data_IF_609868410524
#
_entry.id   IF_609868410524
#
_cell.length_a   1.000
_cell.length_b   1.000
_cell.length_c   1.000
_cell.angle_alpha   90.00
_cell.angle_beta   90.00
_cell.angle_gamma   90.00
#
_symmetry.space_group_name_H-M   'P 1'
#
loop_
_entity.id
_entity.type
_entity.pdbx_description
1 polymer ?
#
# COMPACT_ATOMS: atom_id res chain seq x y z
N UNK A 1 -6.62 1.84 -14.14
CA UNK A 1 -5.70 1.06 -13.43
C UNK A 1 -4.43 0.69 -14.07
N UNK A 2 -4.98 -0.48 -14.45
CA UNK A 2 -3.70 -1.17 -15.74
C UNK A 2 -2.90 -0.43 -16.82
N UNK A 3 -3.47 0.77 -17.30
CA UNK A 3 -3.14 1.42 -18.12
C UNK A 3 -1.76 1.93 -17.34
N UNK A 4 -1.75 2.76 -16.03
CA UNK A 4 -1.21 3.47 -15.07
C UNK A 4 -0.20 2.21 -14.70
N UNK A 5 -0.18 0.91 -14.21
CA UNK A 5 0.54 -0.07 -14.08
C UNK A 5 1.59 0.12 -15.31
N UNK A 6 0.98 -0.47 -16.88
CA UNK A 6 1.81 -0.57 -18.16
C UNK A 6 2.66 1.08 -17.96
N UNK A 7 2.55 2.13 -17.53
CA UNK A 7 3.18 3.12 -17.85
C UNK A 7 3.94 3.08 -16.77
N UNK A 8 3.98 2.52 -15.69
CA UNK A 8 4.84 2.27 -14.19
C UNK A 8 4.87 3.49 -13.35
N UNK A 9 3.14 4.14 -13.51
CA UNK A 9 3.01 4.68 -12.33
C UNK A 9 2.51 4.64 -11.58
N UNK A 10 2.07 3.77 -11.13
CA UNK A 10 2.06 3.05 -9.46
C UNK A 10 3.32 2.50 -8.91
N UNK A 11 3.81 2.09 -9.61
CA UNK A 11 5.17 2.26 -8.94
C UNK A 11 6.27 3.09 -8.66
N UNK A 12 6.16 4.44 -9.13
CA UNK A 12 6.84 5.32 -9.26
C UNK A 12 6.76 6.41 -8.39
N UNK A 13 5.51 5.96 -7.45
CA UNK A 13 4.91 6.43 -6.33
C UNK A 13 5.04 5.64 -5.20
N UNK A 14 6.09 4.76 -5.53
CA UNK A 14 6.50 3.62 -4.09
C UNK A 14 8.10 4.65 -3.83
N UNK A 15 8.80 5.52 -4.24
CA UNK A 15 9.76 5.92 -3.98
C UNK A 15 10.89 4.98 -5.04
N UNK A 16 12.19 5.57 -5.20
CA UNK A 16 13.35 4.67 -6.18
C UNK A 16 13.78 3.64 -5.02
N UNK A 17 14.23 2.57 -5.60
CA UNK A 17 14.34 1.11 -4.70
C UNK A 17 14.34 -0.22 -6.02
N UNK A 18 14.69 -1.10 -4.82
CA UNK A 18 15.22 -2.51 -5.61
C UNK A 18 13.74 -3.07 -5.88
N UNK A 19 12.59 -2.94 -5.88
CA UNK A 19 11.67 -2.94 -5.68
C UNK A 19 10.53 -2.98 -7.64
N UNK A 20 11.18 -1.55 -8.04
CA UNK A 20 11.29 -1.15 -8.91
C UNK A 20 11.15 -2.03 -10.27
N UNK A 21 12.46 -2.88 -9.90
CA UNK A 21 12.31 -4.46 -11.03
C UNK A 21 10.76 -5.06 -11.27
N UNK A 22 9.68 -4.76 -10.47
CA UNK A 22 8.66 -5.44 -10.69
C UNK A 22 7.91 -4.24 -11.37
N UNK A 23 8.00 -3.43 -12.34
CA UNK A 23 7.20 -2.58 -13.16
C UNK A 23 7.40 -3.24 -14.36
N UNK A 24 6.14 -3.55 -15.06
CA UNK A 24 5.93 -4.70 -16.32
C UNK A 24 6.57 -3.77 -17.27
N UNK A 25 6.70 -2.38 -17.61
CA UNK A 25 7.90 -2.30 -18.99
C UNK A 25 8.65 -0.94 -18.58
N UNK A 26 8.91 -0.92 -17.16
CA UNK A 26 9.69 0.20 -16.87
C UNK A 26 9.38 1.12 -16.39
N UNK A 27 9.81 2.39 -16.82
CA UNK A 27 8.97 3.61 -15.83
C UNK A 27 9.33 4.45 -16.85
N UNK A 28 7.77 5.55 -16.61
CA UNK A 28 7.60 6.30 -17.68
C UNK A 28 7.15 5.83 -18.79
N UNK A 29 6.64 4.45 -19.62
CA UNK A 29 6.56 4.00 -20.57
C UNK A 29 8.00 3.06 -20.81
N UNK A 30 8.40 3.10 -20.13
CA UNK A 30 10.56 2.33 -20.76
C UNK A 30 11.22 3.41 -20.89
N UNK A 31 10.96 4.70 -20.70
CA UNK A 31 11.65 5.53 -21.09
C UNK A 31 12.69 5.77 -19.84
N UNK A 32 12.71 5.55 -18.78
CA UNK A 32 13.29 5.54 -17.10
C UNK A 32 13.51 3.94 -17.06
N UNK A 33 15.33 3.46 -16.41
CA UNK A 33 15.29 2.97 -16.01
C UNK A 33 15.42 2.68 -14.28
N UNK A 34 14.88 1.76 -13.84
CA UNK A 34 14.79 1.73 -12.19
C UNK A 34 15.85 2.31 -11.82
N UNK A 35 17.10 2.60 -11.88
CA UNK A 35 18.46 2.70 -11.01
C UNK A 35 18.70 4.29 -11.57
N UNK A 36 18.39 4.74 -12.37
CA UNK A 36 17.63 6.13 -12.64
C UNK A 36 16.79 6.98 -12.46
N UNK A 37 16.04 6.35 -11.37
CA UNK A 37 14.62 7.18 -11.14
C UNK A 37 15.32 7.16 -9.31
N UNK A 38 14.90 8.38 -9.13
CA UNK A 38 15.12 8.80 -7.59
C UNK A 38 13.87 10.25 -7.08
N UNK A 39 14.39 10.97 -5.94
CA UNK A 39 12.94 11.52 -5.16
C UNK A 39 12.69 12.66 -6.51
N UNK A 40 13.45 12.83 -6.80
CA UNK A 40 13.24 14.25 -7.59
C UNK A 40 12.27 13.91 -8.43
N UNK A 41 12.40 12.70 -9.45
CA UNK A 41 11.43 11.89 -10.04
C UNK A 41 10.44 11.49 -9.21
N UNK A 42 10.26 11.22 -8.55
CA UNK A 42 9.16 11.03 -7.83
C UNK A 42 8.57 12.18 -7.62
N UNK A 43 9.00 13.01 -6.93
CA UNK A 43 8.40 14.44 -6.97
C UNK A 43 8.07 15.28 -8.15
N UNK A 44 8.25 15.27 -9.33
CA UNK A 44 8.26 15.82 -10.36
C UNK A 44 6.56 15.23 -10.62
N UNK A 45 6.77 13.56 -10.47
CA UNK A 45 5.27 12.70 -10.63
C UNK A 45 4.46 12.95 -9.82
N UNK A 46 4.43 12.81 -8.75
CA UNK A 46 3.45 13.43 -7.99
C UNK A 46 2.44 15.13 -7.92
N UNK A 47 3.48 15.96 -8.45
CA UNK A 47 3.16 17.13 -8.49
C UNK A 47 2.34 17.30 -10.40
N UNK A 48 3.01 16.71 -11.11
CA UNK A 48 1.98 16.58 -12.41
C UNK A 48 1.27 15.64 -12.56
N UNK A 49 0.96 14.89 -11.42
CA UNK A 49 -0.35 14.17 -11.44
C UNK A 49 -1.21 15.42 -10.72
N UNK A 50 -1.29 15.65 -9.87
CA UNK A 50 -2.02 16.95 -9.30
C UNK A 50 -2.52 17.79 -10.23
N UNK A 51 -1.90 17.93 -11.61
CA UNK A 51 -2.77 19.14 -12.32
C UNK A 51 -3.70 18.45 -13.54
N UNK A 52 -3.68 17.14 -13.00
CA UNK A 52 -4.99 16.32 -13.99
C UNK A 52 -6.10 16.99 -13.42
N UNK A 53 -6.54 16.91 -12.46
CA UNK A 53 -7.67 17.64 -12.03
C UNK A 53 -8.32 16.19 -11.76
N UNK A 54 -8.45 14.85 -11.47
CA UNK A 54 -8.77 13.62 -11.17
C UNK A 54 -8.42 13.02 -9.79
N UNK A 55 -9.33 13.64 -8.53
CA UNK A 55 -9.01 13.28 -7.13
C UNK A 55 -9.88 11.85 -6.87
N UNK A 56 -10.63 11.97 -7.58
CA UNK A 56 -11.23 10.60 -7.93
C UNK A 56 -10.31 9.37 -8.24
N UNK A 57 -9.51 9.70 -8.94
CA UNK A 57 -8.11 8.92 -9.18
C UNK A 57 -6.79 8.51 -7.94
N UNK A 58 -6.61 9.74 -7.89
CA UNK A 58 -5.80 9.95 -7.23
C UNK A 58 -5.53 9.64 -6.05
N UNK A 59 -6.70 10.53 -5.06
CA UNK A 59 -7.01 9.93 -3.81
C UNK A 59 -7.54 8.50 -3.65
N UNK A 60 -8.62 8.54 -4.39
CA UNK A 60 -9.54 7.43 -4.10
C UNK A 60 -8.77 5.90 -4.74
N UNK A 61 -8.19 5.69 -5.51
CA UNK A 61 -7.84 4.64 -6.66
C UNK A 61 -5.82 4.49 -6.35
N UNK A 62 -5.19 5.80 -6.41
CA UNK A 62 -3.72 4.99 -6.41
C UNK A 62 -3.44 5.29 -4.95
N UNK A 63 -3.94 6.47 -4.17
CA UNK A 63 -3.36 6.89 -3.09
C UNK A 63 -3.48 5.56 -2.17
N UNK A 64 -4.81 4.99 -2.35
CA UNK A 64 -4.85 3.86 -1.57
C UNK A 64 -3.04 2.98 -1.26
N UNK A 65 -2.81 2.53 -2.60
CA UNK A 65 -1.61 1.97 -2.99
C UNK A 65 -0.25 2.43 -2.44
N UNK A 66 -0.24 4.27 -2.40
CA UNK A 66 1.05 4.78 -1.99
C UNK A 66 1.40 4.57 -0.81
N UNK A 67 -0.30 4.18 0.08
CA UNK A 67 0.23 3.98 1.76
C UNK A 67 0.14 2.88 2.30
N UNK A 68 -0.52 1.72 1.49
CA UNK A 68 -0.34 0.31 2.12
C UNK A 68 1.06 -0.65 1.49
N UNK A 69 1.20 -0.39 0.29
CA UNK A 69 2.55 -0.60 -0.43
C UNK A 69 3.81 -0.86 0.11
N UNK A 70 3.99 0.25 0.70
CA UNK A 70 5.41 0.75 1.40
C UNK A 70 5.84 0.03 2.83
N UNK A 71 4.41 -0.10 3.63
CA UNK A 71 4.70 -1.23 4.57
C UNK A 71 4.68 -3.00 3.98
N UNK A 72 4.41 -3.21 3.01
CA UNK A 72 4.59 -4.50 2.54
C UNK A 72 5.72 -4.05 1.89
N UNK A 73 6.73 -3.60 1.17
CA UNK A 73 8.41 -3.26 0.67
C UNK A 73 8.99 -3.12 1.73
N UNK A 74 9.03 -2.47 2.88
CA UNK A 74 9.75 -3.02 4.23
C UNK A 74 9.64 -3.36 5.37
N UNK A 75 8.62 -4.37 5.52
CA UNK A 75 8.62 -5.22 6.80
C UNK A 75 7.74 -6.36 6.29
N UNK A 76 7.38 -6.60 4.77
CA UNK A 76 6.50 -8.33 4.42
C UNK A 76 7.74 -9.05 4.38
N UNK A 77 7.40 -10.26 4.34
CA UNK A 77 8.67 -11.16 3.98
C UNK A 77 8.34 -11.17 2.52
N UNK A 78 9.80 -11.70 2.04
CA UNK A 78 10.05 -11.63 0.78
C UNK A 78 8.99 -13.00 0.08
N UNK A 79 8.15 -13.41 0.16
CA UNK A 79 7.59 -14.54 -0.46
C UNK A 79 6.11 -13.89 -0.33
N UNK A 80 6.26 -12.64 0.41
CA UNK A 80 4.82 -11.68 0.44
C UNK A 80 4.61 -10.57 -0.65
N UNK A 81 6.51 -9.90 -0.39
CA UNK A 81 6.90 -8.86 -1.61
C UNK A 81 6.34 -9.44 -3.37
N UNK A 82 7.12 -11.07 -3.47
CA UNK A 82 7.08 -11.64 -4.57
C UNK A 82 5.10 -11.56 -4.86
N UNK A 83 4.90 -12.42 -4.13
CA UNK A 83 3.33 -12.78 -4.18
C UNK A 83 2.12 -10.69 -4.68
N UNK A 84 2.31 -10.28 -3.54
CA UNK A 84 1.32 -8.89 -3.75
C UNK A 84 2.48 -7.78 -4.67
N UNK A 85 3.34 -7.62 -5.44
CA UNK A 85 3.81 -6.72 -5.71
C UNK A 85 4.09 -6.41 -6.90
N UNK A 86 4.00 -7.54 -7.97
CA UNK A 86 3.72 -7.69 -9.17
C UNK A 86 2.47 -7.29 -9.38
N UNK A 87 1.79 -7.77 -9.15
CA UNK A 87 -0.34 -7.50 -9.82
C UNK A 87 -0.38 -6.35 -9.31
N UNK A 88 -0.16 -5.57 -8.26
CA UNK A 88 0.19 -4.17 -7.87
C UNK A 88 0.72 -3.21 -8.65
N UNK A 89 1.91 -3.76 -9.44
CA UNK A 89 2.31 -2.56 -10.13
C UNK A 89 2.13 -2.89 -11.64
N UNK A 90 0.82 -4.20 -12.15
CA UNK A 90 0.97 -4.20 -13.30
C UNK A 90 -0.73 -3.40 -13.09
N UNK A 91 -0.95 -2.95 -11.61
CA UNK A 91 -2.50 -2.45 -11.70
C UNK A 91 -3.80 -3.31 -11.70
N UNK A 92 -3.54 -4.29 -11.45
CA UNK A 92 -4.47 -5.51 -11.87
C UNK A 92 -5.33 -5.65 -10.16
N UNK A 93 -4.14 -5.30 -9.22
CA UNK A 93 -4.62 -5.42 -7.69
C UNK A 93 -4.36 -4.36 -6.56
N UNK A 94 -5.07 -4.05 -5.67
CA UNK A 94 -4.22 -2.70 -4.88
C UNK A 94 -4.40 -3.44 -3.36
N UNK A 95 -3.31 -2.70 -2.92
CA UNK A 95 -3.14 -3.10 -1.31
C UNK A 95 -3.18 -1.46 -0.39
N UNK A 96 -4.34 -2.08 0.20
CA UNK A 96 -4.65 -0.63 1.57
C UNK A 96 -4.18 -0.62 2.74
N UNK A 97 -4.25 0.89 3.35
CA UNK A 97 -3.70 0.72 4.70
C UNK A 97 -5.12 0.97 5.71
N UNK A 98 -5.35 0.37 6.33
CA UNK A 98 -5.87 -0.51 7.33
C UNK A 98 -5.69 -0.14 8.55
N UNK A 99 -5.26 1.31 9.26
CA UNK A 99 -4.99 1.97 10.56
C UNK A 99 -6.07 1.90 11.85
N UNK A 100 -6.84 3.28 10.79
CA UNK A 100 -7.73 3.76 11.65
C UNK A 100 -9.31 2.91 12.09
N UNK A 101 -9.46 3.68 13.50
CA UNK A 101 -11.16 3.40 13.79
C UNK A 101 -12.00 4.29 14.06
N UNK A 102 -13.04 3.71 14.76
CA UNK A 102 -13.78 5.04 14.78
C UNK A 102 -13.70 5.76 16.02
N UNK A 103 -12.89 4.96 16.72
CA UNK A 103 -12.35 5.40 18.07
C UNK A 103 -10.78 6.00 18.16
N UNK A 104 -10.01 5.55 17.20
CA UNK A 104 -8.45 6.04 16.91
C UNK A 104 -7.81 6.22 15.75
N UNK A 105 -7.51 7.68 15.54
CA UNK A 105 -6.86 8.27 14.41
C UNK A 105 -5.84 8.77 15.05
N UNK A 106 -5.39 9.66 15.02
CA UNK A 106 -4.06 10.34 15.89
C UNK A 106 -3.33 9.53 16.46
N UNK A 107 -4.07 9.04 17.63
CA UNK A 107 -3.51 7.85 18.80
C UNK A 107 -4.00 6.23 18.11
N UNK A 108 -3.58 5.86 17.34
CA UNK A 108 -3.29 4.50 16.69
C UNK A 108 -2.96 3.47 18.02
N UNK A 109 -2.11 4.34 18.88
CA UNK A 109 -1.92 3.43 19.88
C UNK A 109 -3.34 2.95 21.07
N UNK A 110 -4.45 3.33 20.63
CA UNK A 110 -5.74 3.30 21.48
C UNK A 110 -7.01 2.39 20.52
N UNK A 111 -6.39 1.51 19.34
CA UNK A 111 -6.58 0.55 18.46
C UNK A 111 -7.21 -0.38 18.91
N UNK A 112 -8.83 -0.83 18.54
CA UNK A 112 -8.88 -2.06 19.50
C UNK A 112 -9.23 -3.24 18.59
N UNK A 113 -9.36 -3.08 17.07
CA UNK A 113 -8.94 -4.26 16.46
C UNK A 113 -7.75 -4.97 17.14
N UNK A 114 -8.24 -6.54 17.15
CA UNK A 114 -7.39 -7.65 17.50
C UNK A 114 -6.80 -8.81 16.81
N UNK A 115 -5.74 -9.39 16.72
CA UNK A 115 -5.82 -10.54 16.50
C UNK A 115 -5.29 -11.14 17.36
N UNK A 116 -5.98 -12.71 17.48
CA UNK A 116 -5.53 -13.78 18.73
C UNK A 116 -5.26 -14.91 17.77
N UNK A 117 -4.39 -15.63 18.25
CA UNK A 117 -4.12 -16.87 17.52
C UNK A 117 -5.43 -18.19 17.45
N UNK A 118 -5.57 -18.80 16.62
CA UNK A 118 -6.45 -20.05 16.98
C UNK A 118 -6.05 -20.94 17.87
N UNK A 119 -6.92 -21.86 17.50
CA UNK A 119 -6.90 -23.50 18.72
C UNK A 119 -5.58 -23.90 18.26
N UNK A 120 -4.64 -23.82 16.65
CA UNK A 120 -3.30 -24.79 16.25
C UNK A 120 -2.40 -23.86 16.77
N UNK A 121 -2.90 -22.25 16.98
CA UNK A 121 -1.11 -21.53 17.24
C UNK A 121 -1.32 -21.00 15.66
N UNK A 122 -1.56 -21.52 14.81
CA UNK A 122 -0.69 -21.06 13.21
C UNK A 122 -1.53 -20.02 12.44
N UNK A 123 -2.92 -19.37 12.61
CA UNK A 123 -3.07 -18.43 12.18
C UNK A 123 -3.98 -17.24 13.39
N UNK A 124 -3.66 -16.22 12.64
CA UNK A 124 -4.46 -15.02 13.75
C UNK A 124 -5.97 -14.73 12.96
N UNK A 125 -6.96 -14.95 14.50
CA UNK A 125 -8.23 -14.73 13.96
C UNK A 125 -8.41 -13.30 14.24
N UNK A 126 -8.43 -11.89 13.43
CA UNK A 126 -8.44 -10.91 13.21
C UNK A 126 -10.11 -10.41 13.17
N UNK A 127 -10.41 -9.37 14.50
CA UNK A 127 -11.98 -9.20 15.09
C UNK A 127 -11.86 -8.13 15.66
N UNK A 128 -12.71 -6.69 14.49
CA UNK A 128 -12.85 -5.36 15.00
C UNK A 128 -13.50 -4.85 13.79
N UNK A 129 -13.33 -3.29 14.11
CA UNK A 129 -13.62 -2.52 12.88
C UNK A 129 -12.25 -1.70 12.24
N UNK A 130 -12.91 -1.10 11.07
CA UNK A 130 -11.79 -0.26 10.27
C UNK A 130 -12.43 0.86 9.63
N UNK A 131 -12.13 2.21 9.82
CA UNK A 131 -13.25 3.14 9.49
C UNK A 131 -11.89 4.57 8.70
N UNK A 132 -12.50 4.69 7.25
CA UNK A 132 -11.85 5.52 6.50
C UNK A 132 -10.97 5.36 5.86
N UNK A 133 -11.15 3.69 5.50
CA UNK A 133 -9.98 3.04 4.60
C UNK A 133 -10.12 3.47 3.10
N UNK A 134 -8.76 4.61 2.80
CA UNK A 134 -9.11 4.83 1.36
C UNK A 134 -8.78 3.49 0.25
N UNK A 135 -9.72 3.54 -0.49
CA UNK A 135 -9.77 2.01 -1.94
C UNK A 135 -10.44 0.71 -0.89
N UNK A 136 -11.09 0.91 0.76
CA UNK A 136 -11.26 -0.36 1.34
C UNK A 136 -12.08 -1.28 0.64
N UNK A 137 -13.27 -0.58 -0.23
CA UNK A 137 -14.24 -1.14 -1.13
C UNK A 137 -13.34 -2.10 -2.41
N UNK A 138 -12.57 -1.67 -2.67
CA UNK A 138 -12.08 -2.43 -4.16
C UNK A 138 -10.26 -2.75 -3.16
N UNK A 139 -9.93 -3.46 -2.18
CA UNK A 139 -9.02 -3.31 -1.58
C UNK A 139 -8.84 -5.18 -2.00
N UNK A 140 -7.45 -5.92 -2.62
CA UNK A 140 -7.12 -6.86 -2.37
C UNK A 140 -6.51 -7.64 -1.22
N UNK A 141 -5.62 -6.45 -1.05
CA UNK A 141 -4.76 -6.58 0.37
C UNK A 141 -4.75 -5.48 0.94
N UNK A 142 -5.07 -6.02 2.62
CA UNK A 142 -5.35 -5.28 3.66
C UNK A 142 -4.11 -5.21 4.45
N UNK A 143 -3.32 -4.21 4.77
CA UNK A 143 -2.68 -3.98 5.48
C UNK A 143 -2.68 -3.53 6.54
N UNK A 144 -2.93 -4.30 7.95
CA UNK A 144 -3.99 -4.10 8.67
C UNK A 144 -3.20 -3.80 10.59
N UNK A 145 -3.64 -2.82 11.19
CA UNK A 145 -3.22 -2.86 12.30
C UNK A 145 -3.83 -3.21 13.57
N UNK A 146 -3.43 -4.20 14.16
CA UNK A 146 -4.20 -5.18 14.84
C UNK A 146 -3.33 -5.25 16.36
N UNK A 147 -4.16 -5.56 17.54
CA UNK A 147 -3.63 -5.95 18.38
C UNK A 147 -3.63 -7.56 19.16
N UNK A 148 -2.13 -7.41 19.37
CA UNK A 148 -1.99 -8.97 19.87
C UNK A 148 -1.69 -9.14 21.11
N UNK A 149 -1.70 -8.05 21.93
CA UNK A 149 -1.56 -8.14 23.52
C UNK A 149 -1.83 -7.49 24.35
N UNK A 150 -1.24 -6.67 25.23
CA UNK A 150 -2.06 -5.74 26.45
C UNK A 150 -2.28 -4.36 25.37
N UNK A 151 -2.81 -3.88 26.76
CA UNK A 151 -2.96 -1.87 26.22
C UNK A 151 -1.82 -1.22 25.23
N UNK A 152 -1.80 -0.22 24.82
CA UNK A 152 -0.96 0.66 24.11
C UNK A 152 -0.29 0.20 23.37
N UNK A 153 0.89 0.41 22.82
CA UNK A 153 1.73 0.86 21.49
C UNK A 153 2.74 -0.25 20.99
N UNK A 154 3.08 -1.23 22.45
CA UNK A 154 3.64 -2.01 22.78
C UNK A 154 3.11 -3.46 22.42
N UNK A 155 1.84 -3.54 22.10
CA UNK A 155 0.99 -4.70 21.46
C UNK A 155 0.03 -4.97 22.52
#
# INVERSE_FOLDING_TARGET
RVKCGDAGIIAMVQGPGPHLKWAPKGLMGGLLKPEEFDYFHEQIIQEERCRTFCPGYEDGLDGACSIGVPVILKYGADWMKELTIPPIFRGEETAVLAISEAYAGSDVAALRCTGKLDASGENYIVSGTKKWITGGMYADWFVTAVRTGGKGAGG
#
